data_IF_883423523742
#
_entry.id   IF_883423523742
#
_cell.length_a   1.000
_cell.length_b   1.000
_cell.length_c   1.000
_cell.angle_alpha   90.00
_cell.angle_beta   90.00
_cell.angle_gamma   90.00
#
_symmetry.space_group_name_H-M   'P 1'
#
loop_
_entity.id
_entity.type
_entity.pdbx_description
1 polymer ?
#
# COMPACT_ATOMS: atom_id res chain seq x y z
N UNK A 1 23.40 -12.23 15.54
CA UNK A 1 22.19 -11.83 14.44
C UNK A 1 22.54 -10.61 13.58
N UNK A 2 22.69 -11.06 12.36
CA UNK A 2 23.06 -10.22 11.37
C UNK A 2 21.49 -8.75 11.36
N UNK A 3 22.05 -7.62 11.37
CA UNK A 3 21.21 -6.31 11.64
C UNK A 3 19.96 -6.61 10.57
N UNK A 4 19.00 -6.33 10.53
CA UNK A 4 18.04 -6.57 9.58
C UNK A 4 17.85 -5.01 8.89
N UNK A 5 18.29 -5.38 7.43
CA UNK A 5 18.19 -4.20 6.80
C UNK A 5 17.24 -3.63 6.64
N UNK A 6 16.66 -2.35 7.10
CA UNK A 6 15.68 -1.30 7.34
C UNK A 6 15.71 -0.49 6.15
N UNK A 7 14.25 0.05 5.47
CA UNK A 7 14.13 0.78 3.61
C UNK A 7 12.97 1.29 3.84
N UNK A 8 12.83 3.10 4.11
CA UNK A 8 11.59 3.55 3.39
C UNK A 8 11.00 3.08 2.08
N UNK A 9 9.99 2.93 1.77
CA UNK A 9 9.19 2.34 0.88
C UNK A 9 9.49 3.51 -0.37
N UNK A 10 9.64 4.86 0.28
CA UNK A 10 9.75 5.88 -0.92
C UNK A 10 11.12 6.16 -1.23
N UNK A 11 12.21 6.06 -0.18
CA UNK A 11 13.59 5.61 -1.11
C UNK A 11 13.58 4.88 -2.03
N UNK A 12 13.13 3.71 -2.12
CA UNK A 12 13.37 2.72 -3.03
C UNK A 12 12.61 3.04 -4.39
N UNK A 13 11.63 4.05 -4.08
CA UNK A 13 10.67 4.58 -5.56
C UNK A 13 11.56 5.27 -5.90
N UNK A 14 12.30 6.47 -5.39
CA UNK A 14 13.51 7.52 -6.03
C UNK A 14 14.16 7.06 -6.53
N UNK A 15 14.96 6.04 -5.90
CA UNK A 15 15.94 4.98 -6.65
C UNK A 15 15.51 4.17 -7.79
N UNK A 16 14.32 3.25 -8.29
CA UNK A 16 13.71 2.47 -9.22
C UNK A 16 13.77 3.52 -9.79
N UNK A 17 13.04 5.00 -10.05
CA UNK A 17 12.70 6.11 -10.85
C UNK A 17 14.25 6.32 -11.67
N UNK A 18 15.55 6.54 -11.09
CA UNK A 18 16.87 6.65 -11.53
C UNK A 18 17.11 5.58 -12.26
N UNK A 19 16.78 4.35 -12.00
CA UNK A 19 16.95 3.00 -12.50
C UNK A 19 15.88 3.06 -14.19
N UNK A 20 15.10 3.35 -14.03
CA UNK A 20 13.96 3.17 -15.14
C UNK A 20 14.14 4.03 -16.22
N UNK A 21 14.93 5.41 -15.56
CA UNK A 21 15.29 7.09 -16.38
C UNK A 21 16.54 6.65 -17.12
N UNK A 22 17.36 5.82 -16.62
CA UNK A 22 18.45 5.24 -17.73
C UNK A 22 17.83 4.11 -18.61
N UNK A 23 17.12 3.89 -18.94
CA UNK A 23 16.48 2.39 -19.90
C UNK A 23 15.70 3.55 -20.71
N UNK A 24 15.05 4.76 -19.87
CA UNK A 24 13.43 4.89 -20.85
C UNK A 24 14.12 6.56 -20.92
N UNK A 25 14.02 6.97 -22.22
CA UNK A 25 13.44 8.65 -21.90
C UNK A 25 12.41 9.05 -22.49
N UNK A 26 11.20 8.18 -22.33
CA UNK A 26 9.88 9.12 -22.35
C UNK A 26 9.31 8.85 -20.91
N UNK A 27 10.10 9.01 -19.84
CA UNK A 27 10.19 9.13 -18.62
C UNK A 27 10.19 10.36 -18.18
N UNK A 28 8.94 11.00 -17.45
CA UNK A 28 8.75 11.91 -17.25
C UNK A 28 8.60 12.36 -15.73
N UNK A 29 9.25 12.84 -14.82
CA UNK A 29 8.65 13.09 -13.37
C UNK A 29 8.30 14.40 -12.85
N UNK A 30 7.50 14.53 -12.46
CA UNK A 30 6.94 15.77 -11.77
C UNK A 30 6.29 15.56 -10.61
N UNK A 31 6.89 16.91 -9.60
CA UNK A 31 6.96 17.08 -8.33
C UNK A 31 6.30 18.34 -7.81
N UNK A 32 5.48 18.47 -6.56
CA UNK A 32 4.89 19.81 -6.05
C UNK A 32 5.62 20.40 -5.28
N UNK A 33 6.30 20.67 -5.46
CA UNK A 33 7.19 21.21 -4.53
C UNK A 33 7.60 20.59 -3.19
N UNK A 34 8.05 18.97 -3.41
CA UNK A 34 8.16 17.77 -2.00
C UNK A 34 9.11 16.71 -2.70
N UNK A 35 10.03 17.17 -3.73
CA UNK A 35 11.21 16.42 -4.32
C UNK A 35 11.90 15.69 -3.29
N UNK A 36 12.34 16.85 -2.00
CA UNK A 36 13.72 15.72 -1.22
C UNK A 36 12.63 15.05 -0.46
N UNK A 37 11.38 15.55 -0.34
CA UNK A 37 10.29 14.33 0.40
C UNK A 37 10.07 12.91 -0.08
N UNK A 38 9.87 12.82 -0.91
CA UNK A 38 8.92 12.19 -2.33
C UNK A 38 10.13 11.05 -2.76
N UNK A 39 11.18 11.71 -2.33
CA UNK A 39 12.71 11.43 -2.99
C UNK A 39 12.58 11.31 -4.70
N UNK A 40 11.91 11.91 -5.09
CA UNK A 40 12.21 12.71 -6.70
C UNK A 40 13.30 13.59 -7.28
N UNK A 41 14.28 13.77 -5.80
CA UNK A 41 14.92 14.25 -5.96
C UNK A 41 16.18 14.06 -6.40
N UNK A 42 16.41 13.11 -5.62
CA UNK A 42 17.41 11.76 -7.09
C UNK A 42 17.33 11.44 -8.25
N UNK A 43 15.98 11.97 -9.02
CA UNK A 43 15.88 12.01 -10.13
C UNK A 43 16.16 13.12 -10.88
N UNK A 44 15.52 14.04 -10.17
CA UNK A 44 16.11 15.50 -10.48
C UNK A 44 18.04 15.68 -10.80
N UNK A 45 18.35 15.09 -9.56
CA UNK A 45 20.14 15.23 -9.40
C UNK A 45 20.61 14.09 -10.86
N UNK A 46 20.27 13.13 -11.14
CA UNK A 46 20.33 11.96 -12.40
C UNK A 46 20.02 12.64 -13.42
N UNK A 47 18.97 12.83 -14.27
CA UNK A 47 18.15 13.84 -15.14
C UNK A 47 17.59 15.33 -14.99
N UNK A 48 18.18 16.19 -14.75
CA UNK A 48 17.51 17.44 -14.50
C UNK A 48 16.14 18.13 -15.52
N UNK A 49 16.88 17.43 -16.75
CA UNK A 49 15.75 18.64 -17.69
C UNK A 49 14.67 17.09 -17.81
N UNK A 50 14.50 15.99 -17.25
CA UNK A 50 13.43 15.08 -17.21
C UNK A 50 12.48 15.57 -15.87
N UNK A 51 13.08 15.96 -15.00
CA UNK A 51 12.11 16.66 -14.02
C UNK A 51 11.90 17.83 -13.30
N UNK A 52 10.45 18.11 -13.44
CA UNK A 52 9.89 19.20 -13.39
C UNK A 52 9.61 19.46 -12.05
N UNK A 53 9.24 20.64 -11.34
CA UNK A 53 8.42 21.21 -10.05
C UNK A 53 7.72 22.09 -10.25
N UNK A 54 6.32 21.95 -10.28
CA UNK A 54 5.40 22.41 -10.35
C UNK A 54 4.83 23.05 -9.46
N UNK A 55 5.34 23.22 -7.95
CA UNK A 55 4.65 24.25 -7.02
C UNK A 55 4.22 23.22 -6.68
N UNK A 56 3.44 23.82 -5.67
CA UNK A 56 2.14 23.46 -4.11
C UNK A 56 1.11 23.46 -5.52
N UNK A 57 1.04 22.91 -6.64
CA UNK A 57 -0.21 22.92 -7.25
C UNK A 57 -0.50 21.56 -8.06
N UNK A 58 -1.11 20.58 -7.21
CA UNK A 58 -1.04 19.20 -7.46
C UNK A 58 -2.28 18.81 -8.70
N UNK A 59 -2.88 20.26 -8.64
CA UNK A 59 -4.30 19.53 -10.27
C UNK A 59 -3.86 20.07 -11.09
N UNK A 60 -2.94 21.37 -11.08
CA UNK A 60 -1.85 21.55 -12.39
C UNK A 60 -1.03 20.69 -12.64
N UNK A 61 -0.31 20.18 -11.98
CA UNK A 61 0.36 18.74 -11.53
C UNK A 61 -0.01 17.62 -12.71
N UNK A 62 -1.13 17.16 -12.34
CA UNK A 62 -1.92 15.77 -12.92
C UNK A 62 -2.70 16.78 -14.55
N UNK A 63 -2.97 18.00 -14.70
CA UNK A 63 -2.93 18.06 -15.90
C UNK A 63 -2.04 18.29 -16.60
N UNK A 64 -0.73 18.67 -16.40
CA UNK A 64 0.59 18.39 -17.49
C UNK A 64 0.78 16.89 -17.41
N UNK A 65 0.76 16.08 -16.46
CA UNK A 65 1.12 14.58 -16.78
C UNK A 65 0.07 14.38 -17.90
N UNK A 66 -1.42 14.50 -17.93
CA UNK A 66 -2.10 13.89 -19.03
C UNK A 66 -1.97 14.55 -19.94
N UNK A 67 -1.21 15.82 -20.38
CA UNK A 67 -1.18 16.08 -21.62
C UNK A 67 0.19 15.76 -21.85
N UNK A 68 0.93 15.26 -21.28
CA UNK A 68 2.97 14.79 -21.77
C UNK A 68 2.55 13.33 -22.42
N UNK A 69 1.40 12.48 -21.05
CA UNK A 69 1.00 10.96 -21.97
C UNK A 69 0.08 11.27 -23.06
N UNK A 70 -0.60 12.38 -23.77
CA UNK A 70 -0.80 12.25 -25.07
C UNK A 70 -0.21 12.35 -26.11
N UNK A 71 0.90 12.76 -25.57
CA UNK A 71 2.37 12.95 -26.16
C UNK A 71 3.13 11.85 -26.30
N UNK A 72 2.75 10.51 -25.74
CA UNK A 72 3.79 9.34 -25.89
C UNK A 72 5.04 9.62 -24.96
N UNK A 73 4.40 10.16 -23.75
CA UNK A 73 5.26 10.31 -22.62
C UNK A 73 4.76 9.24 -21.25
N UNK A 74 5.45 8.88 -20.55
CA UNK A 74 5.20 8.34 -19.10
C UNK A 74 5.55 9.15 -18.00
N UNK A 75 4.38 9.99 -17.83
CA UNK A 75 5.17 11.03 -16.97
C UNK A 75 4.41 10.24 -15.31
N UNK A 76 5.33 9.91 -14.47
CA UNK A 76 5.66 9.89 -13.00
C UNK A 76 4.97 11.32 -12.09
N UNK A 77 3.59 11.24 -11.56
CA UNK A 77 3.91 12.13 -10.25
C UNK A 77 3.79 12.36 -9.15
N UNK A 78 4.28 12.85 -8.18
CA UNK A 78 4.67 12.77 -6.76
C UNK A 78 4.45 13.96 -5.91
N UNK A 79 3.91 13.18 -4.92
CA UNK A 79 3.74 14.08 -3.86
C UNK A 79 2.86 13.75 -2.75
N UNK A 80 2.57 13.84 -1.20
CA UNK A 80 1.86 12.80 -0.35
C UNK A 80 0.93 12.58 -0.54
N UNK A 81 0.54 11.32 -0.22
CA UNK A 81 -0.58 10.84 -0.51
C UNK A 81 -2.06 11.25 -0.07
N UNK A 82 -1.96 12.14 0.88
CA UNK A 82 -3.01 13.09 1.16
C UNK A 82 -3.34 13.80 0.07
N UNK A 83 -2.06 14.84 -0.60
CA UNK A 83 -2.46 15.78 -1.36
C UNK A 83 -2.75 15.05 -2.67
N UNK A 84 -2.14 13.82 -3.09
CA UNK A 84 -2.22 13.36 -4.92
C UNK A 84 -3.14 12.42 -4.50
N UNK A 85 -4.36 12.13 -3.52
CA UNK A 85 -5.26 11.19 -3.83
C UNK A 85 -6.70 12.26 -3.10
N UNK A 86 -6.08 12.91 -2.45
CA UNK A 86 -7.20 13.88 -1.59
C UNK A 86 -7.49 15.19 -2.08
N UNK A 87 -6.50 16.04 -2.38
CA UNK A 87 -6.58 17.75 -3.34
C UNK A 87 -6.81 17.58 -4.34
N UNK A 88 -6.57 16.69 -5.17
CA UNK A 88 -6.05 16.33 -6.76
C UNK A 88 -7.35 15.10 -7.29
N UNK A 89 -8.16 14.43 -6.08
CA UNK A 89 -8.91 13.59 -6.72
C UNK A 89 -9.86 13.50 -7.92
N UNK A 90 -10.27 15.14 -8.19
CA UNK A 90 -11.35 15.30 -9.38
C UNK A 90 -10.06 15.00 -10.81
N UNK A 91 -8.72 15.67 -10.58
CA UNK A 91 -8.19 15.81 -11.52
C UNK A 91 -8.09 14.51 -11.81
N UNK A 92 -7.05 13.69 -11.53
CA UNK A 92 -6.75 11.83 -11.12
C UNK A 92 -8.04 11.13 -11.81
N UNK A 93 -9.49 11.65 -11.58
CA UNK A 93 -10.58 11.15 -12.17
C UNK A 93 -11.13 11.22 -13.31
N UNK A 94 -10.89 12.56 -13.73
CA UNK A 94 -11.51 13.19 -14.63
C UNK A 94 -10.07 13.27 -15.62
N UNK A 95 -8.96 13.64 -15.69
CA UNK A 95 -8.27 14.23 -16.82
C UNK A 95 -6.83 12.48 -16.99
N UNK A 96 -7.00 11.90 -16.17
CA UNK A 96 -5.86 10.66 -15.75
C UNK A 96 -6.72 9.28 -16.03
N UNK A 97 -8.18 9.18 -15.44
CA UNK A 97 -8.88 7.74 -15.02
C UNK A 97 -9.87 7.67 -16.36
N UNK A 98 -10.56 8.48 -16.65
CA UNK A 98 -11.82 9.04 -17.72
C UNK A 98 -11.31 8.38 -18.80
N UNK A 99 -9.85 8.91 -19.06
CA UNK A 99 -9.12 8.63 -20.56
C UNK A 99 -8.32 7.58 -20.47
N UNK A 100 -8.75 7.35 -19.27
CA UNK A 100 -7.34 5.62 -19.23
C UNK A 100 -5.95 6.36 -19.39
N UNK A 101 -5.38 7.39 -19.30
CA UNK A 101 -4.16 7.97 -19.87
C UNK A 101 -2.47 7.53 -19.06
N UNK A 102 -2.15 6.52 -19.34
CA UNK A 102 -0.44 6.22 -18.83
C UNK A 102 0.18 7.16 -17.83
N UNK A 103 -0.86 7.49 -16.77
CA UNK A 103 0.40 8.30 -15.76
C UNK A 103 0.46 7.65 -14.22
N UNK A 104 1.36 7.52 -13.73
CA UNK A 104 1.96 6.86 -12.50
C UNK A 104 1.59 7.94 -11.38
N UNK A 105 1.10 7.70 -10.53
CA UNK A 105 1.32 8.23 -9.44
C UNK A 105 2.04 7.77 -8.20
N UNK A 106 2.76 8.65 -8.50
CA UNK A 106 4.19 7.78 -6.58
C UNK A 106 3.29 8.67 -5.51
N UNK A 107 2.53 8.28 -4.82
CA UNK A 107 1.88 8.91 -3.47
C UNK A 107 2.64 8.44 -2.47
N UNK A 108 3.68 9.60 -1.87
CA UNK A 108 4.41 9.17 -0.66
C UNK A 108 3.66 9.44 0.36
N UNK A 109 4.38 9.20 1.96
CA UNK A 109 3.54 9.45 2.94
C UNK A 109 2.52 9.35 3.45
N UNK A 110 2.10 7.97 2.98
CA UNK A 110 0.82 7.84 3.16
C UNK A 110 0.45 7.04 4.90
N UNK A 111 -0.71 7.23 4.96
CA UNK A 111 -0.74 6.54 6.76
C UNK A 111 -0.49 6.73 7.74
N UNK A 112 -0.47 6.42 8.61
CA UNK A 112 -0.41 7.11 9.78
C UNK A 112 1.30 7.53 10.24
N UNK A 113 1.78 5.93 9.85
CA UNK A 113 3.16 6.32 10.29
C UNK A 113 3.95 8.08 9.79
N UNK A 114 3.38 8.84 8.83
CA UNK A 114 3.77 10.29 8.70
C UNK A 114 4.31 10.56 9.91
N UNK A 115 3.70 10.88 10.76
CA UNK A 115 4.06 10.86 12.33
C UNK A 115 3.70 12.07 12.94
N UNK A 116 4.62 13.04 12.81
CA UNK A 116 4.71 14.62 13.44
C UNK A 116 3.88 15.30 12.60
N UNK A 117 3.88 15.22 11.32
CA UNK A 117 2.90 16.32 10.34
C UNK A 117 1.75 16.05 11.10
N UNK A 118 1.13 14.70 11.65
CA UNK A 118 -0.30 14.90 12.60
C UNK A 118 -1.28 14.50 10.84
N UNK A 119 -2.86 14.29 11.67
CA UNK A 119 -3.73 14.33 10.79
C UNK A 119 -3.79 14.54 9.35
N UNK A 120 -3.36 16.04 9.44
CA UNK A 120 -3.87 16.82 8.09
C UNK A 120 -2.91 16.02 7.31
N UNK A 121 -1.79 15.75 7.44
CA UNK A 121 -0.49 15.05 6.35
C UNK A 121 -0.90 13.29 6.43
N UNK A 122 -1.67 12.81 7.40
CA UNK A 122 -2.03 11.53 7.32
C UNK A 122 -3.41 11.24 6.68
N UNK A 123 -3.02 10.29 5.47
CA UNK A 123 -4.11 10.25 4.20
C UNK A 123 -4.43 8.66 5.21
N UNK A 124 -5.62 8.29 4.97
CA UNK A 124 -6.01 7.19 5.68
C UNK A 124 -7.29 6.74 4.47
N UNK A 125 -7.58 7.56 3.62
CA UNK A 125 -8.16 7.05 2.04
C UNK A 125 -8.38 6.95 1.12
N UNK A 126 -6.83 7.01 1.02
CA UNK A 126 -6.25 7.32 -0.54
C UNK A 126 -6.67 5.55 -1.01
N UNK A 127 -6.03 4.51 -0.37
CA UNK A 127 -6.88 3.15 -1.34
C UNK A 127 -8.21 3.10 -0.95
N UNK A 128 -9.12 3.80 -0.69
CA UNK A 128 -10.39 4.06 -1.13
C UNK A 128 -10.89 4.96 -2.10
N UNK A 129 -10.13 6.00 -2.00
CA UNK A 129 -10.33 6.99 -3.58
C UNK A 129 -9.89 6.87 -4.67
N UNK A 130 -8.64 6.00 -4.40
CA UNK A 130 -8.35 5.11 -5.36
C UNK A 130 -8.57 3.88 -6.06
N UNK A 131 -9.60 3.34 -5.40
CA UNK A 131 -10.32 2.21 -5.53
C UNK A 131 -11.53 2.57 -6.10
N UNK A 132 -11.78 3.43 -6.48
CA UNK A 132 -13.21 3.90 -7.09
C UNK A 132 -13.36 4.66 -8.57
N UNK A 133 -11.97 4.63 -9.04
CA UNK A 133 -11.75 5.47 -10.23
C UNK A 133 -11.91 4.22 -11.07
N UNK A 134 -12.92 4.12 -12.24
CA UNK A 134 -12.47 3.01 -13.12
C UNK A 134 -11.02 2.53 -14.01
N UNK A 135 -11.04 1.57 -14.01
CA UNK A 135 -9.47 0.99 -14.70
C UNK A 135 -8.14 1.68 -13.73
N UNK A 136 -8.13 2.31 -12.64
CA UNK A 136 -6.83 2.19 -12.21
C UNK A 136 -6.29 1.29 -11.02
N UNK A 137 -4.82 1.17 -11.34
CA UNK A 137 -4.45 -0.06 -10.92
C UNK A 137 -3.60 0.48 -9.46
N UNK A 138 -3.90 -0.01 -8.19
CA UNK A 138 -3.63 0.24 -6.82
C UNK A 138 -2.91 -0.64 -6.09
N UNK A 139 -1.57 0.24 -6.01
CA UNK A 139 -0.03 -1.24 -5.15
C UNK A 139 0.25 -0.30 -4.13
N UNK A 140 0.30 -1.32 -3.41
CA UNK A 140 0.90 -0.27 -1.66
C UNK A 140 1.95 -1.71 -1.56
N UNK A 141 3.60 -1.39 -1.69
CA UNK A 141 4.83 -2.64 -1.74
C UNK A 141 4.69 -2.31 -0.56
N UNK A 142 5.31 -3.92 0.14
CA UNK A 142 5.61 -3.79 1.59
C UNK A 142 7.14 -3.62 2.04
N UNK A 143 8.25 -3.79 1.19
CA UNK A 143 9.50 -3.13 1.38
C UNK A 143 10.12 -3.05 0.29
N UNK A 144 11.51 -2.88 0.22
CA UNK A 144 12.65 -1.95 -0.49
C UNK A 144 12.83 -2.99 -2.44
N UNK A 145 12.24 -4.56 -1.92
CA UNK A 145 12.25 -5.44 -2.77
C UNK A 145 11.14 -4.84 -3.94
N UNK A 146 10.25 -5.09 -3.33
CA UNK A 146 8.93 -5.11 -4.11
C UNK A 146 8.74 -3.82 -4.17
N UNK A 147 8.81 -2.86 -3.51
CA UNK A 147 8.69 -1.18 -3.76
C UNK A 147 9.15 -0.99 -5.60
N UNK A 148 10.77 -1.61 -5.52
CA UNK A 148 11.51 -1.51 -7.24
C UNK A 148 10.66 -2.32 -8.42
N UNK A 149 10.12 -3.21 -7.73
CA UNK A 149 9.58 -4.30 -8.86
C UNK A 149 8.21 -3.90 -8.82
N UNK A 150 7.27 -3.24 -7.98
CA UNK A 150 6.41 -2.38 -8.46
C UNK A 150 6.11 -0.87 -9.27
N UNK A 151 6.99 0.02 -9.13
CA UNK A 151 7.97 0.61 -9.94
C UNK A 151 7.88 0.38 -11.48
N UNK A 152 8.71 -0.38 -11.32
CA UNK A 152 9.17 -1.23 -13.00
C UNK A 152 7.67 -1.83 -13.94
N UNK A 153 6.68 -2.25 -12.71
CA UNK A 153 6.01 -2.84 -13.45
C UNK A 153 4.45 -2.13 -13.70
N UNK A 154 4.40 -0.94 -12.61
CA UNK A 154 3.57 0.75 -12.87
C UNK A 154 4.38 1.26 -14.52
N UNK A 155 5.63 1.16 -15.01
CA UNK A 155 5.91 1.65 -15.96
C UNK A 155 5.66 0.75 -17.10
N UNK A 156 5.81 -0.56 -17.01
CA UNK A 156 5.39 -1.72 -18.07
C UNK A 156 3.77 -1.56 -18.43
N UNK A 157 2.93 -1.09 -17.40
CA UNK A 157 1.62 -1.48 -17.40
C UNK A 157 1.09 0.08 -18.18
N UNK A 158 0.41 -0.79 -19.33
CA UNK A 158 -0.34 0.75 -19.75
C UNK A 158 -1.80 1.30 -19.71
N UNK A 159 -2.07 2.48 -18.78
CA UNK A 159 -3.04 2.89 -18.01
C UNK A 159 -2.61 3.55 -16.62
N UNK A 160 -3.61 4.11 -16.39
CA UNK A 160 -3.63 4.83 -14.76
C UNK A 160 -3.02 3.49 -13.96
N UNK A 161 -1.86 4.37 -12.95
CA UNK A 161 -1.27 3.43 -11.71
C UNK A 161 -1.34 3.89 -10.61
N UNK A 162 -1.89 4.09 -9.47
CA UNK A 162 -1.49 4.65 -8.28
C UNK A 162 -0.81 3.50 -7.36
N UNK A 163 0.73 4.06 -7.10
CA UNK A 163 2.02 3.79 -5.96
C UNK A 163 1.85 4.18 -4.74
N UNK A 164 1.31 3.25 -3.68
CA UNK A 164 1.17 3.58 -2.27
C UNK A 164 2.81 3.74 -1.53
N UNK A 165 3.51 4.95 -1.04
CA UNK A 165 4.90 4.73 -0.19
C UNK A 165 4.64 5.11 0.79
N UNK A 166 5.53 4.34 2.28
CA UNK A 166 5.58 5.07 3.44
C UNK A 166 6.79 5.94 3.78
N UNK A 167 6.60 6.41 4.65
CA UNK A 167 7.83 7.28 4.66
C UNK A 167 8.59 6.74 6.06
N UNK A 168 8.46 5.69 6.78
CA UNK A 168 8.88 4.79 7.57
C UNK A 168 9.29 3.78 7.01
N UNK A 169 11.33 3.72 7.66
CA UNK A 169 11.70 2.41 7.32
C UNK A 169 11.41 0.83 7.85
N UNK A 170 10.65 0.02 6.71
CA UNK A 170 10.29 -0.71 7.11
C UNK A 170 11.58 -2.02 6.33
N UNK A 171 11.83 -3.21 7.69
CA UNK A 171 12.32 -4.98 6.99
C UNK A 171 12.60 -5.09 5.56
N UNK A 172 13.35 -5.64 4.96
CA UNK A 172 13.59 -5.90 3.59
C UNK A 172 12.82 -7.74 3.74
N UNK A 173 11.94 -8.24 3.69
CA UNK A 173 11.49 -9.48 3.73
C UNK A 173 11.58 -10.10 2.49
N UNK A 174 11.27 -9.59 1.07
CA UNK A 174 11.52 -10.26 0.15
C UNK A 174 12.76 -10.38 -0.90
N UNK A 175 13.99 -10.09 -0.07
CA UNK A 175 14.96 -10.26 -0.92
C UNK A 175 15.11 -12.39 -1.02
N UNK A 176 14.51 -12.23 -1.94
CA UNK A 176 14.46 -14.09 -1.88
C UNK A 176 14.91 -14.15 -3.84
N UNK A 177 15.85 -14.99 -4.06
CA UNK A 177 16.13 -15.27 -5.66
C UNK A 177 14.78 -15.51 -6.52
N UNK A 178 13.98 -15.84 -6.04
CA UNK A 178 12.74 -16.54 -6.30
C UNK A 178 11.33 -15.56 -6.66
N UNK A 179 11.90 -14.33 -5.49
CA UNK A 179 10.76 -13.15 -5.68
C UNK A 179 10.45 -12.67 -7.23
N UNK A 180 9.06 -12.84 -7.52
CA UNK A 180 8.24 -11.72 -8.49
C UNK A 180 7.04 -11.26 -7.96
N UNK A 181 6.99 -10.18 -8.84
CA UNK A 181 5.94 -9.40 -8.44
C UNK A 181 5.20 -9.29 -9.93
N UNK A 182 4.08 -9.62 -9.66
CA UNK A 182 3.06 -9.36 -10.91
C UNK A 182 1.60 -8.61 -10.26
N UNK A 183 1.42 -7.72 -11.06
CA UNK A 183 0.23 -6.85 -10.91
C UNK A 183 -1.03 -7.73 -11.05
N UNK A 184 -1.66 -7.53 -9.29
CA UNK A 184 -2.85 -8.15 -9.40
C UNK A 184 -2.93 -9.34 -8.32
N UNK A 185 -1.47 -10.34 -8.10
CA UNK A 185 -0.77 -11.66 -7.64
C UNK A 185 -0.71 -11.09 -6.22
N UNK A 186 -1.39 -12.21 -5.14
CA UNK A 186 -0.69 -11.82 -3.66
C UNK A 186 0.31 -12.67 -3.61
N UNK A 187 1.09 -13.20 -2.57
CA UNK A 187 1.91 -13.93 -2.12
C UNK A 187 1.87 -14.18 -0.89
N UNK A 188 2.08 -15.74 -0.69
CA UNK A 188 1.89 -16.47 0.65
C UNK A 188 3.13 -16.25 1.35
N UNK A 189 3.71 -15.75 2.09
CA UNK A 189 4.53 -15.21 2.86
C UNK A 189 4.55 -16.89 3.69
N UNK A 190 4.11 -17.26 4.59
CA UNK A 190 3.97 -18.19 5.46
C UNK A 190 2.26 -18.76 5.27
N UNK A 191 2.82 -19.99 5.30
CA UNK A 191 1.46 -21.32 5.26
C UNK A 191 0.97 -21.20 6.30
N UNK A 192 -0.43 -21.40 6.46
CA UNK A 192 -1.08 -21.77 7.84
C UNK A 192 -2.37 -22.53 7.81
N UNK A 193 -2.80 -22.99 8.66
CA UNK A 193 -4.23 -23.75 8.61
C UNK A 193 -5.70 -23.58 9.55
N UNK A 194 -5.01 -22.45 10.01
CA UNK A 194 -6.54 -22.30 11.45
C UNK A 194 -7.01 -20.72 10.62
N UNK A 195 -6.11 -19.75 10.19
CA UNK A 195 -6.79 -18.25 9.85
C UNK A 195 -6.34 -17.82 8.66
N UNK A 196 -6.80 -17.08 7.98
CA UNK A 196 -5.35 -16.29 7.00
C UNK A 196 -5.67 -14.60 7.27
N UNK A 197 -4.67 -14.41 7.07
CA UNK A 197 -4.40 -12.87 7.34
C UNK A 197 -3.69 -12.08 6.24
N UNK A 198 -4.36 -11.25 5.59
CA UNK A 198 -4.38 -10.30 4.57
C UNK A 198 -3.59 -9.34 4.94
N UNK A 199 -2.02 -8.93 4.65
CA UNK A 199 -1.71 -7.71 4.93
C UNK A 199 -1.22 -6.93 3.69
N UNK A 200 -0.80 -5.52 3.49
CA UNK A 200 -0.56 -4.79 2.81
C UNK A 200 0.19 -3.76 3.13
N UNK A 201 1.52 -3.49 2.42
CA UNK A 201 2.41 -2.48 2.68
C UNK A 201 3.42 -2.61 4.11
N UNK A 202 3.50 -1.84 5.14
CA UNK A 202 4.13 -1.75 6.05
C UNK A 202 3.46 -2.64 7.13
N UNK A 203 2.29 -3.20 7.13
CA UNK A 203 1.41 -4.18 8.02
C UNK A 203 2.26 -5.33 7.82
N UNK A 204 2.65 -6.00 6.35
CA UNK A 204 3.14 -6.56 6.18
C UNK A 204 3.77 -7.97 6.85
N UNK A 205 4.83 -6.82 7.63
CA UNK A 205 6.33 -7.18 8.12
C UNK A 205 5.56 -7.21 9.72
N UNK A 206 4.94 -6.25 10.67
CA UNK A 206 4.05 -6.83 11.88
C UNK A 206 3.72 -7.90 11.94
N UNK A 207 2.74 -8.20 10.38
CA UNK A 207 1.92 -9.50 10.74
C UNK A 207 2.39 -10.21 10.56
N UNK A 208 4.02 -10.88 9.97
CA UNK A 208 4.42 -11.29 10.19
C UNK A 208 5.17 -12.02 11.51
N UNK A 209 5.67 -11.02 12.21
CA UNK A 209 5.78 -10.84 13.79
C UNK A 209 4.80 -11.62 14.49
N UNK A 210 3.67 -10.47 14.51
CA UNK A 210 2.29 -11.40 15.60
C UNK A 210 1.88 -12.68 15.03
N UNK A 211 2.42 -13.82 13.50
CA UNK A 211 1.90 -14.76 13.36
C UNK A 211 2.78 -15.38 14.16
N UNK A 212 4.21 -15.03 14.10
CA UNK A 212 5.28 -15.97 15.43
C UNK A 212 4.37 -16.02 16.39
N UNK A 213 3.76 -14.75 17.29
CA UNK A 213 3.52 -14.96 18.76
C UNK A 213 1.87 -15.63 18.39
N UNK A 214 0.96 -15.63 17.54
CA UNK A 214 0.13 -16.59 17.34
C UNK A 214 0.44 -18.51 17.60
N UNK A 215 1.48 -18.76 17.11
CA UNK A 215 2.32 -19.72 16.64
C UNK A 215 2.62 -20.03 18.10
N UNK A 216 3.17 -19.26 19.17
CA UNK A 216 3.67 -19.72 20.25
C UNK A 216 1.83 -20.04 21.05
N UNK A 217 0.79 -19.59 20.90
CA UNK A 217 -0.39 -19.99 21.84
C UNK A 217 -1.11 -20.80 20.42
N UNK A 218 -0.30 -21.44 19.99
CA UNK A 218 -0.60 -22.80 19.00
C UNK A 218 -1.87 -22.37 17.89
N UNK A 219 -1.84 -21.40 17.31
CA UNK A 219 -2.58 -20.71 16.12
C UNK A 219 -1.61 -20.80 15.14
N UNK A 220 -1.34 -21.77 14.22
CA UNK A 220 -1.05 -22.10 12.62
C UNK A 220 -1.86 -20.92 11.83
N UNK A 221 -1.62 -19.55 11.86
CA UNK A 221 -1.74 -18.29 10.93
C UNK A 221 -0.78 -18.15 9.14
N UNK A 222 -1.85 -18.29 8.19
CA UNK A 222 -1.18 -17.90 6.94
C UNK A 222 -1.07 -17.04 7.17
N UNK A 223 0.17 -16.14 6.60
CA UNK A 223 0.35 -14.64 6.14
C UNK A 223 0.54 -14.48 4.80
N UNK A 224 -0.29 -13.86 4.02
CA UNK A 224 -0.45 -13.22 2.67
C UNK A 224 -0.23 -11.87 2.76
N UNK A 225 0.64 -11.40 1.87
CA UNK A 225 0.81 -9.58 1.32
C UNK A 225 0.41 -10.24 -0.22
N UNK A 226 -0.91 -8.79 0.26
CA UNK A 226 -1.97 -8.05 -0.87
C UNK A 226 -1.29 -6.62 -1.65
N UNK A 227 0.08 -7.12 -2.12
CA UNK A 227 0.30 -5.64 -2.62
C UNK A 227 -0.18 -5.50 -3.58
N UNK A 228 -0.97 -5.61 -4.40
CA UNK A 228 -2.03 -5.10 -5.46
C UNK A 228 -3.53 -5.74 -4.78
N UNK A 229 -4.04 -3.98 -4.48
CA UNK A 229 -5.65 -3.73 -3.96
C UNK A 229 -6.46 -3.72 -4.49
N UNK A 230 -6.10 -3.53 -6.15
CA UNK A 230 -7.06 -3.21 -7.19
C UNK A 230 -6.39 -3.63 -8.75
N UNK A 231 -6.51 -4.62 -9.58
CA UNK A 231 -6.94 -5.62 -9.48
C UNK A 231 -6.85 -6.47 -7.89
N UNK A 232 -7.50 -6.94 -6.88
CA UNK A 232 -7.14 -7.93 -6.23
C UNK A 232 -6.91 -9.41 -6.77
N UNK A 233 -6.14 -10.23 -6.23
CA UNK A 233 -5.84 -11.19 -6.20
C UNK A 233 -7.39 -12.36 -5.55
N UNK A 234 -8.40 -12.50 -6.19
CA UNK A 234 -9.66 -13.34 -5.81
C UNK A 234 -9.66 -14.80 -5.80
N UNK A 235 -8.71 -15.18 -6.58
CA UNK A 235 -8.59 -16.46 -6.75
C UNK A 235 -7.67 -17.11 -5.28
N UNK A 236 -6.40 -16.36 -5.14
CA UNK A 236 -5.94 -16.54 -3.82
C UNK A 236 -6.76 -16.67 -2.43
N UNK A 237 -7.54 -15.12 -2.57
CA UNK A 237 -8.30 -15.21 -1.26
C UNK A 237 -9.14 -16.31 -0.94
N UNK A 238 -10.22 -16.91 -2.12
CA UNK A 238 -10.68 -17.84 -2.24
C UNK A 238 -10.45 -19.00 -1.44
N UNK A 239 -8.90 -19.41 -2.24
CA UNK A 239 -8.34 -20.41 -1.48
C UNK A 239 -7.66 -20.62 -0.47
N UNK A 240 -7.05 -19.51 0.26
CA UNK A 240 -6.87 -19.20 1.31
C UNK A 240 -8.00 -19.74 2.51
N UNK A 241 -9.02 -18.91 2.80
CA UNK A 241 -9.97 -18.42 3.05
C UNK A 241 -11.00 -20.08 3.27
N UNK A 242 -11.07 -20.50 2.06
CA UNK A 242 -11.81 -22.33 1.77
C UNK A 242 -11.01 -22.91 2.51
N UNK A 243 -9.34 -23.25 2.59
CA UNK A 243 -8.91 -23.74 3.79
C UNK A 243 -8.58 -23.25 5.32
N UNK A 244 -8.78 -22.12 5.45
CA UNK A 244 -9.19 -21.93 7.03
C UNK A 244 -9.80 -21.74 7.72
N UNK A 245 -10.95 -21.18 6.25
CA UNK A 245 -12.22 -20.59 7.50
C UNK A 245 -12.38 -19.98 8.03
N UNK A 246 -11.43 -18.68 8.09
CA UNK A 246 -11.56 -17.27 8.76
C UNK A 246 -10.57 -16.31 7.77
N UNK A 247 -10.77 -14.87 8.34
CA UNK A 247 -9.87 -14.40 7.52
C UNK A 247 -9.90 -13.05 8.18
N UNK A 248 -8.54 -12.59 8.53
CA UNK A 248 -8.04 -11.27 9.07
C UNK A 248 -7.58 -9.96 8.03
N UNK A 249 -8.31 -8.90 8.08
CA UNK A 249 -6.84 -7.50 7.11
C UNK A 249 -6.41 -7.24 7.95
N UNK A 250 -5.22 -6.74 7.60
CA UNK A 250 -3.99 -5.44 8.38
C UNK A 250 -3.91 -4.67 7.17
N UNK A 251 -4.21 -3.29 7.79
CA UNK A 251 -3.42 -2.48 6.75
C UNK A 251 -3.20 -0.74 7.33
N UNK A 252 -2.36 -0.09 7.34
CA UNK A 252 -2.33 1.27 7.63
C UNK A 252 -3.29 2.25 7.22
N UNK A 253 -4.53 1.96 7.03
CA UNK A 253 -5.61 2.45 6.24
C UNK A 253 -6.84 2.64 6.98
N UNK A 254 -7.71 3.27 6.72
CA UNK A 254 -8.66 3.21 7.26
C UNK A 254 -9.58 2.19 7.14
N UNK A 255 -9.99 1.23 8.37
CA UNK A 255 -10.85 -0.22 7.85
C UNK A 255 -12.10 -0.06 6.57
N UNK A 256 -12.53 1.26 6.22
CA UNK A 256 -13.41 1.29 5.29
C UNK A 256 -13.15 2.33 4.12
N UNK A 257 -12.69 0.83 2.82
CA UNK A 257 -12.54 0.97 1.41
C UNK A 257 -11.26 0.75 1.28
N UNK A 258 -10.33 0.12 2.28
CA UNK A 258 -9.47 0.06 1.76
C UNK A 258 -8.73 -1.68 1.31
N UNK A 259 -7.63 -2.22 2.13
CA UNK A 259 -7.71 -4.09 1.86
C UNK A 259 -8.73 -4.46 2.92
N UNK A 260 -9.37 -4.00 3.21
CA UNK A 260 -10.31 -4.97 4.54
C UNK A 260 -11.77 -5.20 3.55
N UNK A 261 -12.18 -3.59 3.17
CA UNK A 261 -13.77 -3.75 1.98
C UNK A 261 -13.29 -4.55 0.91
N UNK A 262 -12.01 -4.59 -0.16
CA UNK A 262 -11.62 -5.15 -0.64
C UNK A 262 -11.56 -6.91 -0.83
N UNK A 263 -11.24 -7.44 0.43
CA UNK A 263 -11.50 -8.73 0.69
C UNK A 263 -13.11 -9.12 1.25
N UNK A 264 -13.55 -8.03 1.62
CA UNK A 264 -14.76 -8.72 2.38
C UNK A 264 -16.03 -8.42 0.65
N UNK A 265 -15.74 -7.85 -0.23
CA UNK A 265 -16.69 -8.00 -1.49
C UNK A 265 -16.29 -9.24 -1.70
N UNK A 266 -14.73 -9.71 -1.89
CA UNK A 266 -14.73 -11.31 -2.51
C UNK A 266 -15.30 -12.24 -1.64
N UNK A 267 -15.21 -11.90 -0.33
CA UNK A 267 -15.93 -12.53 0.57
C UNK A 267 -16.81 -12.97 0.52
N UNK A 268 -18.30 -11.78 0.60
CA UNK A 268 -19.40 -11.94 0.52
C UNK A 268 -19.61 -12.03 -0.85
N UNK A 269 -19.14 -12.45 -2.55
CA UNK A 269 -19.62 -12.68 -3.89
C UNK A 269 -19.55 -14.39 -4.02
N UNK A 270 -18.14 -15.09 -3.58
CA UNK A 270 -17.24 -16.11 -3.90
C UNK A 270 -16.78 -17.27 -2.19
N UNK A 271 -16.57 -16.65 -1.42
CA UNK A 271 -16.43 -17.58 -0.60
C UNK A 271 -16.71 -16.94 1.04
N UNK A 272 -18.47 -16.91 1.61
CA UNK A 272 -18.77 -16.40 2.92
C UNK A 272 -17.95 -17.03 4.28
N UNK A 273 -17.35 -15.88 4.64
CA UNK A 273 -16.79 -16.53 6.18
C UNK A 273 -16.58 -15.23 6.94
N UNK A 274 -15.99 -15.63 8.40
CA UNK A 274 -15.83 -14.20 9.14
C UNK A 274 -14.38 -13.34 8.81
N UNK A 275 -15.02 -12.27 8.99
CA UNK A 275 -13.75 -11.33 8.64
C UNK A 275 -13.70 -10.22 9.73
N UNK A 276 -12.19 -10.26 9.87
CA UNK A 276 -11.51 -9.04 11.07
C UNK A 276 -10.73 -8.32 10.44
N UNK A 277 -11.36 -6.47 10.33
CA UNK A 277 -10.56 -5.65 9.72
C UNK A 277 -9.78 -5.32 11.03
N UNK A 278 -8.40 -5.48 10.52
CA UNK A 278 -7.44 -4.50 11.28
C UNK A 278 -6.79 -3.28 10.70
N UNK A 279 -6.99 -1.86 11.34
CA UNK A 279 -6.70 -0.65 10.36
C UNK A 279 -7.13 0.50 11.51
N UNK A 280 -6.96 1.78 10.62
CA UNK A 280 -7.62 2.87 11.24
C UNK A 280 -9.19 2.78 11.87
N UNK A 281 -9.82 2.32 12.59
CA UNK A 281 -11.17 2.48 13.17
C UNK A 281 -11.58 4.37 12.39
N UNK A 282 -12.82 4.67 12.87
CA UNK A 282 -13.49 5.61 11.69
C UNK A 282 -13.01 6.94 13.02
N UNK A 283 -11.92 6.95 12.60
CA UNK A 283 -11.24 8.34 13.98
C UNK A 283 -9.57 8.89 12.81
N UNK A 284 -9.40 10.27 12.93
CA UNK A 284 -8.59 10.22 12.37
C UNK A 284 -7.39 10.91 13.04
N UNK A 285 -6.23 10.31 12.10
CA UNK A 285 -4.77 10.52 13.01
C UNK A 285 -4.55 11.78 14.25
N UNK A 286 -3.01 11.75 14.22
CA UNK A 286 -2.57 12.29 14.82
C UNK A 286 -1.20 12.63 15.18
N UNK A 287 -0.86 13.81 15.79
CA UNK A 287 0.61 14.23 15.98
C UNK A 287 1.40 13.07 17.07
N UNK A 288 2.76 12.55 16.14
CA UNK A 288 3.23 11.98 17.52
C UNK A 288 4.74 10.93 16.53
N UNK A 289 5.25 10.27 17.37
CA UNK A 289 6.43 9.35 16.58
C UNK A 289 5.47 8.45 16.05
N UNK A 290 6.11 8.15 14.60
CA UNK A 290 5.46 7.18 14.12
C UNK A 290 5.72 5.68 14.54
N UNK A 291 6.43 5.30 15.20
CA UNK A 291 6.09 4.19 15.46
C UNK A 291 5.25 4.28 16.84
N UNK A 292 5.24 5.30 17.60
CA UNK A 292 4.29 5.48 19.24
C UNK A 292 2.50 5.45 18.29
N UNK A 293 2.84 6.25 16.98
CA UNK A 293 1.29 5.76 16.91
C UNK A 293 0.94 4.52 15.97
N UNK A 294 1.94 4.09 15.82
CA UNK A 294 1.66 2.23 14.93
C UNK A 294 1.22 1.43 16.33
N UNK A 295 1.80 1.80 17.30
CA UNK A 295 1.46 1.17 18.77
C UNK A 295 0.10 1.54 19.18
N UNK A 296 -0.05 2.92 19.46
CA UNK A 296 -1.33 3.81 19.88
C UNK A 296 -2.39 3.01 18.90
N UNK A 297 -2.24 2.70 17.78
CA UNK A 297 -3.91 2.41 16.87
C UNK A 297 -3.66 1.06 16.69
N UNK A 298 -2.85 0.05 17.85
CA UNK A 298 -2.83 -1.37 17.72
C UNK A 298 -2.53 -1.97 16.26
N UNK A 299 -1.96 -1.04 15.64
CA UNK A 299 -0.92 -1.80 14.08
C UNK A 299 -0.02 -2.34 13.85
N UNK A 300 0.74 -2.45 15.52
CA UNK A 300 1.81 -3.33 15.80
C UNK A 300 1.88 -4.85 15.74
N UNK A 301 2.66 -5.66 15.54
CA UNK A 301 2.60 -7.00 15.76
C UNK A 301 1.72 -7.72 17.32
N UNK A 302 2.14 -6.57 18.50
CA UNK A 302 1.45 -6.70 19.60
C UNK A 302 -0.13 -6.55 19.22
N UNK A 303 -0.38 -5.40 18.85
CA UNK A 303 -1.94 -4.75 18.57
C UNK A 303 -2.41 -5.87 17.53
N UNK A 304 -2.07 -6.22 16.65
CA UNK A 304 -3.08 -7.39 16.00
C UNK A 304 -2.84 -8.81 16.62
N UNK A 305 -2.32 -8.93 17.50
CA UNK A 305 -2.23 -10.38 18.10
C UNK A 305 -2.82 -10.02 19.06
N UNK A 306 -3.36 -9.16 20.08
CA UNK A 306 -4.29 -9.12 20.85
C UNK A 306 -5.86 -9.05 20.07
N UNK A 307 -6.06 -8.10 19.15
CA UNK A 307 -7.12 -8.18 18.47
C UNK A 307 -7.73 -9.04 17.78
N UNK A 308 -6.94 -9.77 17.51
CA UNK A 308 -7.10 -11.53 17.09
C UNK A 308 -7.18 -12.30 18.00
N UNK A 309 -6.80 -12.33 19.02
CA UNK A 309 -7.02 -13.21 20.18
C UNK A 309 -8.27 -12.75 20.91
N UNK A 310 -8.86 -11.65 21.13
CA UNK A 310 -9.83 -10.85 21.88
C UNK A 310 -11.06 -11.97 20.86
N UNK A 311 -10.87 -11.61 19.52
CA UNK A 311 -12.00 -12.65 19.04
C UNK A 311 -12.46 -13.58 19.19
N UNK A 312 -11.43 -14.32 19.73
CA UNK A 312 -11.43 -16.07 19.92
C UNK A 312 -12.30 -15.84 21.82
N UNK A 313 -11.95 -15.21 21.91
CA UNK A 313 -12.34 -15.37 23.73
C UNK A 313 -13.98 -14.86 23.29
N UNK A 314 -14.05 -14.18 22.98
CA UNK A 314 -15.71 -13.88 22.60
C UNK A 314 -16.30 -14.76 22.27
N UNK A 315 -16.07 -15.02 20.91
CA UNK A 315 -16.54 -16.24 20.12
C UNK A 315 -16.92 -17.42 21.24
N UNK A 316 -15.84 -17.93 22.39
CA UNK A 316 -15.81 -18.79 22.93
C UNK A 316 -17.39 -18.93 24.17
N UNK A 317 -17.27 -17.73 24.33
CA UNK A 317 -17.87 -17.05 25.54
C UNK A 317 -19.63 -17.49 24.35
N UNK A 318 -19.89 -17.06 23.31
CA UNK A 318 -21.06 -16.99 22.52
C UNK A 318 -21.40 -18.79 22.65
N UNK A 319 -20.13 -19.54 22.20
CA UNK A 319 -20.49 -20.97 22.21
C UNK A 319 -21.01 -21.66 23.24
N UNK A 320 -20.84 -20.74 24.54
CA UNK A 320 -20.91 -21.46 25.92
C UNK A 320 -23.07 -20.84 26.50
N UNK A 321 -23.16 -20.31 25.60
CA UNK A 321 -24.22 -19.89 25.81
C UNK A 321 -25.45 -20.23 25.07
N UNK A 322 -25.29 -21.38 24.32
CA UNK A 322 -26.62 -21.99 23.66
C UNK A 322 -26.58 -23.36 23.83
#
# INVERSE_FOLDING_TARGET
MSEIKKVATRDSYGNALVELGKEHDDLIVLDADLAGATKTGVFKKAFPERHWDIGIAEANMTGIAAGLATCGKVPFISSFAMFAAGRNYEQVRNSIGYPHLNVKIGATHAGISVGEDGATHQCLEDLSLMREIPGMVVINPSDDVEARAAVKAAYDHVGPVYLRFGRLAVPVINDTPDYKFEIGKGIVLKEGKDVSIFATGLEVSETLEAAKMLAADGIDAEVINIHTIKPIDRELIVKSVSKTGKAVTVEEHSINGGLGSAVAEVLCEEQPAKLLRIGVEDRFGESGPAVELIHKYGLDAEGIYNKRSEERRVGKECRSRW
#
